data_IF_384448977263
#
_entry.id   IF_384448977263
#
_cell.length_a   1.000
_cell.length_b   1.000
_cell.length_c   1.000
_cell.angle_alpha   90.00
_cell.angle_beta   90.00
_cell.angle_gamma   90.00
#
_symmetry.space_group_name_H-M   'P 1'
#
loop_
_entity.id
_entity.type
_entity.pdbx_description
1 polymer ?
#
# COMPACT_ATOMS: atom_id res chain seq x y z
N UNK A 1 4.61 -2.94 -11.20
CA UNK A 1 3.40 -3.34 -12.01
C UNK A 1 2.70 -2.77 -13.03
N UNK A 2 2.47 -3.57 -14.29
CA UNK A 2 1.74 -2.59 -15.48
C UNK A 2 0.81 -3.17 -15.27
N UNK A 3 -0.40 -2.22 -15.46
CA UNK A 3 -2.02 -1.97 -14.96
C UNK A 3 -2.13 -0.93 -16.42
N UNK A 4 -3.64 -1.25 -16.59
CA UNK A 4 -4.88 -0.73 -16.94
C UNK A 4 -4.86 0.53 -15.74
N UNK A 5 -5.26 1.75 -16.38
CA UNK A 5 -5.50 3.16 -15.86
C UNK A 5 -6.52 2.60 -14.56
N UNK A 6 -7.50 1.95 -14.89
CA UNK A 6 -8.61 1.73 -13.71
C UNK A 6 -8.23 0.51 -12.18
N UNK A 7 -7.24 -0.07 -13.22
CA UNK A 7 -6.47 -0.85 -12.17
C UNK A 7 -5.76 -0.26 -11.20
N UNK A 8 -5.08 0.83 -11.43
CA UNK A 8 -4.02 1.63 -10.78
C UNK A 8 -4.39 1.82 -8.91
N UNK A 9 -5.59 2.01 -8.96
CA UNK A 9 -6.27 1.93 -7.61
C UNK A 9 -5.76 1.07 -5.91
N UNK A 10 -6.57 0.15 -7.06
CA UNK A 10 -6.64 -1.65 -6.00
C UNK A 10 -5.28 -2.11 -6.42
N UNK A 11 -4.52 -2.29 -7.41
CA UNK A 11 -2.94 -2.90 -7.64
C UNK A 11 -2.38 -2.20 -6.34
N UNK A 12 -2.14 -0.50 -6.57
CA UNK A 12 -1.23 0.49 -5.05
C UNK A 12 -2.33 -0.28 -3.61
N UNK A 13 -3.30 -0.76 -3.69
CA UNK A 13 -3.73 -0.50 -2.01
C UNK A 13 -3.50 -1.86 -1.98
N UNK A 14 -3.57 -2.78 -2.22
CA UNK A 14 -3.31 -4.07 -1.94
C UNK A 14 -1.83 -4.10 -1.68
N UNK A 15 -1.14 -4.08 -2.48
CA UNK A 15 0.45 -4.08 -2.09
C UNK A 15 0.46 -3.21 -0.74
N UNK A 16 0.01 -1.74 -0.47
CA UNK A 16 -0.05 -0.83 0.60
C UNK A 16 -0.75 -1.45 1.99
N UNK A 17 -1.96 -2.10 1.84
CA UNK A 17 -2.40 -2.54 2.40
C UNK A 17 -1.71 -4.10 3.06
N UNK A 18 -1.37 -4.82 2.54
CA UNK A 18 -0.48 -5.97 2.62
C UNK A 18 1.10 -6.00 3.33
N UNK A 19 1.69 -4.65 2.67
CA UNK A 19 2.81 -4.25 3.76
C UNK A 19 1.99 -3.58 5.49
N UNK A 20 1.23 -2.91 5.11
CA UNK A 20 0.77 -2.12 6.42
C UNK A 20 0.16 -3.57 7.40
N UNK A 21 -0.23 -4.60 6.84
CA UNK A 21 -0.89 -5.62 7.70
C UNK A 21 0.48 -5.99 8.49
N UNK A 22 1.50 -6.32 7.72
CA UNK A 22 2.45 -7.21 8.22
C UNK A 22 3.49 -5.90 9.01
N UNK A 23 2.87 -4.58 9.39
CA UNK A 23 3.73 -3.39 9.83
C UNK A 23 2.83 -2.50 11.03
N UNK A 24 1.68 -3.54 11.18
CA UNK A 24 0.82 -2.65 12.20
C UNK A 24 0.43 -3.72 13.58
N UNK A 25 0.07 -3.42 14.61
CA UNK A 25 -0.09 -3.92 16.28
C UNK A 25 -1.05 -3.45 16.95
N UNK A 26 -2.30 -4.03 17.77
CA UNK A 26 -3.08 -3.28 18.49
C UNK A 26 -2.60 -2.42 19.02
N UNK A 27 -3.52 -1.75 19.61
CA UNK A 27 -3.11 -0.10 20.34
C UNK A 27 -2.71 -0.74 21.74
N UNK A 28 -1.57 0.34 22.31
CA UNK A 28 -0.68 -0.12 23.81
C UNK A 28 -1.55 0.31 24.36
N UNK A 29 -1.91 -0.10 25.59
CA UNK A 29 -2.41 0.48 27.16
C UNK A 29 -1.54 0.23 27.94
N UNK A 30 -0.78 1.22 28.51
CA UNK A 30 0.44 1.43 29.24
C UNK A 30 -0.22 1.80 30.73
N UNK A 31 -0.03 1.27 31.50
CA UNK A 31 -0.34 1.12 33.21
C UNK A 31 0.80 1.93 33.89
N UNK A 32 0.60 2.61 34.83
CA UNK A 32 1.70 3.56 35.73
C UNK A 32 3.10 2.77 35.84
N UNK A 33 2.78 1.08 36.26
CA UNK A 33 4.09 0.68 36.74
C UNK A 33 5.12 0.15 35.16
N UNK A 34 4.76 0.61 33.88
CA UNK A 34 5.48 0.38 32.99
C UNK A 34 5.09 -0.80 32.17
N UNK A 35 4.24 -1.77 33.15
CA UNK A 35 3.18 -2.57 32.17
C UNK A 35 2.44 -2.18 30.75
N UNK A 36 2.02 -3.40 29.91
CA UNK A 36 1.31 -2.46 29.38
C UNK A 36 0.27 -3.47 29.04
N UNK A 37 -0.68 -3.62 27.76
CA UNK A 37 -1.52 -4.81 27.02
C UNK A 37 -1.40 -4.34 25.67
N UNK A 38 -1.71 -5.24 25.01
CA UNK A 38 -2.17 -4.95 23.46
C UNK A 38 -3.06 -5.76 22.93
N UNK A 39 -3.82 -4.42 22.15
CA UNK A 39 -5.31 -4.92 22.03
C UNK A 39 -5.23 -5.64 20.40
N UNK A 40 -6.45 -5.92 20.08
CA UNK A 40 -6.63 -7.20 18.81
C UNK A 40 -6.58 -6.01 17.61
N UNK A 41 -5.65 -6.45 16.19
CA UNK A 41 -6.17 -6.11 15.02
C UNK A 41 -7.20 -6.80 14.11
N UNK A 42 -8.38 -6.37 13.98
CA UNK A 42 -8.88 -7.06 12.83
C UNK A 42 -8.45 -6.94 11.75
N UNK A 43 -9.01 -8.04 10.86
CA UNK A 43 -8.87 -8.23 9.26
C UNK A 43 -10.18 -8.34 8.59
N UNK A 44 -9.49 -7.92 7.23
CA UNK A 44 -11.11 -8.13 6.47
C UNK A 44 -10.39 -8.06 5.04
N UNK A 45 -10.95 -9.21 4.25
CA UNK A 45 -10.88 -9.28 2.46
C UNK A 45 -11.90 -8.30 1.81
N UNK A 46 -11.01 -8.20 0.67
CA UNK A 46 -11.34 -6.57 -0.05
C UNK A 46 -10.92 -7.67 -1.43
N UNK A 47 -12.11 -7.99 -2.15
CA UNK A 47 -12.75 -8.09 -3.53
C UNK A 47 -12.12 -6.60 -4.27
N UNK A 48 -11.26 -6.87 -5.25
CA UNK A 48 -11.41 -5.88 -6.73
C UNK A 48 -11.80 -5.75 -7.99
N UNK A 49 -12.78 -5.00 -8.22
CA UNK A 49 -13.84 -4.96 -9.08
C UNK A 49 -12.62 -4.93 -10.43
N UNK A 50 -11.66 -4.42 -10.87
CA UNK A 50 -10.92 -4.35 -12.06
C UNK A 50 -9.65 -5.03 -11.82
N UNK A 51 -9.44 -6.26 -10.99
CA UNK A 51 -8.74 -6.81 -11.02
C UNK A 51 -9.06 -8.48 -10.27
N UNK A 52 -8.71 -9.61 -10.75
CA UNK A 52 -9.27 -10.74 -10.71
C UNK A 52 -8.26 -11.24 -9.45
N UNK A 53 -8.35 -10.38 -8.75
CA UNK A 53 -7.84 -10.40 -7.53
C UNK A 53 -8.21 -9.76 -5.63
N UNK A 54 -8.06 -11.19 -4.71
CA UNK A 54 -8.79 -9.79 -3.79
C UNK A 54 -7.69 -9.97 -2.56
N UNK A 55 -7.59 -9.29 -2.31
CA UNK A 55 -6.18 -8.90 -0.53
C UNK A 55 -6.77 -8.69 0.71
N UNK A 56 -5.96 -8.78 1.96
CA UNK A 56 -6.47 -8.22 3.55
C UNK A 56 -5.81 -6.92 3.88
N UNK A 57 -6.85 -6.78 4.26
CA UNK A 57 -6.38 -5.19 5.43
C UNK A 57 -6.45 -5.30 7.00
N UNK A 58 -5.61 -4.59 7.16
CA UNK A 58 -6.28 -4.21 8.74
C UNK A 58 -7.71 -3.48 8.53
N UNK A 59 -9.01 -3.97 9.47
CA UNK A 59 -10.01 -3.66 9.84
C UNK A 59 -9.74 -1.87 10.52
N UNK A 60 -9.19 -1.17 9.63
CA UNK A 60 -9.08 0.14 10.26
C UNK A 60 -9.55 1.09 8.83
N UNK A 61 -10.68 2.03 8.97
CA UNK A 61 -11.37 2.47 8.56
C UNK A 61 -10.58 4.05 8.30
N UNK A 62 -9.70 3.96 9.29
CA UNK A 62 -8.75 5.43 8.89
C UNK A 62 -7.86 5.00 8.06
N UNK A 63 -6.78 4.11 8.64
CA UNK A 63 -6.11 3.91 7.50
C UNK A 63 -6.06 3.79 6.33
N UNK A 64 -7.39 2.98 5.99
CA UNK A 64 -7.58 2.56 4.85
C UNK A 64 -8.30 3.90 3.87
N UNK A 65 -8.95 4.60 4.72
CA UNK A 65 -9.25 6.25 4.09
C UNK A 65 -8.06 7.23 3.95
N UNK A 66 -6.88 7.38 4.58
CA UNK A 66 -5.91 8.15 4.30
C UNK A 66 -5.11 7.31 3.26
N UNK A 67 -4.83 5.68 2.84
CA UNK A 67 -4.37 5.22 1.62
C UNK A 67 -5.19 5.82 0.78
N UNK A 68 -6.27 5.48 0.30
CA UNK A 68 -7.26 5.74 -0.95
C UNK A 68 -7.08 6.91 -1.07
N UNK A 69 -6.58 8.19 -0.24
CA UNK A 69 -6.30 9.85 -0.27
C UNK A 69 -5.60 9.75 -0.94
N UNK A 70 -4.05 8.88 -0.71
CA UNK A 70 -2.64 9.37 -1.29
C UNK A 70 -2.45 8.39 -2.46
N UNK A 71 -3.01 7.17 -2.72
CA UNK A 71 -3.25 6.57 -3.75
C UNK A 71 -4.47 7.50 -5.06
N UNK A 72 -5.43 7.75 -4.36
CA UNK A 72 -6.16 8.59 -5.11
C UNK A 72 -5.38 9.74 -6.03
N UNK A 73 -4.94 10.57 -5.27
CA UNK A 73 -3.99 11.90 -5.56
C UNK A 73 -2.96 11.32 -7.02
N UNK A 74 -2.18 10.53 -6.62
CA UNK A 74 -1.13 9.34 -6.83
C UNK A 74 -1.77 9.43 -8.14
N UNK A 75 -2.89 8.99 -8.73
CA UNK A 75 -3.44 8.01 -10.06
C UNK A 75 -4.09 9.39 -10.41
N UNK A 76 -4.44 10.72 -9.86
CA UNK A 76 -5.36 11.32 -10.59
C UNK A 76 -3.49 12.48 -11.20
N UNK A 77 -2.64 12.64 -10.45
CA UNK A 77 -1.51 13.14 -10.85
C UNK A 77 -0.79 12.14 -11.97
N UNK A 78 -0.61 11.07 -12.30
CA UNK A 78 -0.05 10.08 -12.84
C UNK A 78 -1.15 10.11 -14.56
N UNK A 79 -2.06 10.42 -13.88
CA UNK A 79 -3.26 10.65 -15.14
C UNK A 79 -2.96 12.00 -16.46
N UNK A 80 -2.59 12.87 -15.17
CA UNK A 80 -2.35 14.31 -15.76
C UNK A 80 -0.40 14.83 -16.35
N UNK A 81 0.21 14.10 -15.86
CA UNK A 81 1.64 14.10 -15.69
C UNK A 81 2.21 14.05 -17.25
N UNK A 82 1.50 14.11 -18.27
CA UNK A 82 2.10 13.89 -19.73
C UNK A 82 3.36 12.86 -19.65
N UNK A 83 3.04 12.06 -18.90
CA UNK A 83 4.81 10.90 -18.64
C UNK A 83 3.74 9.91 -19.67
N UNK A 84 5.04 8.76 -19.83
CA UNK A 84 4.46 7.51 -20.28
C UNK A 84 3.86 6.87 -19.82
N UNK A 85 2.70 7.25 -18.76
CA UNK A 85 2.30 6.51 -18.18
C UNK A 85 3.13 6.03 -17.43
N UNK A 86 4.43 6.19 -16.64
CA UNK A 86 4.94 5.28 -15.76
C UNK A 86 5.19 6.75 -14.53
N UNK A 87 5.09 6.22 -13.08
CA UNK A 87 5.39 6.37 -11.71
C UNK A 87 5.50 5.38 -10.86
N UNK A 88 5.39 6.31 -9.72
CA UNK A 88 5.87 4.97 -8.24
C UNK A 88 5.35 5.74 -7.05
N UNK A 89 4.89 5.44 -5.54
CA UNK A 89 4.50 5.52 -4.55
C UNK A 89 5.59 4.68 -3.56
N UNK A 90 6.36 5.27 -3.17
CA UNK A 90 7.18 4.96 -1.59
C UNK A 90 6.11 5.21 -0.53
N UNK A 91 6.49 4.05 0.69
CA UNK A 91 5.90 3.93 1.54
C UNK A 91 7.41 3.73 2.93
N UNK A 92 7.41 4.69 3.13
CA UNK A 92 8.43 4.83 4.72
C UNK A 92 8.18 4.59 6.19
N UNK A 93 9.12 3.92 6.64
CA UNK A 93 8.76 3.41 7.91
C UNK A 93 9.77 4.10 9.08
N UNK A 94 10.12 5.05 9.90
CA UNK A 94 10.41 5.80 10.40
C UNK A 94 11.14 5.60 12.23
N UNK A 95 11.93 5.98 12.45
CA UNK A 95 11.54 6.15 13.65
C UNK A 95 11.93 7.46 14.30
N UNK A 96 11.53 8.10 15.29
CA UNK A 96 11.78 9.55 15.82
C UNK A 96 12.63 8.95 16.87
N UNK A 97 14.01 9.26 16.76
CA UNK A 97 15.43 9.13 17.92
C UNK A 97 15.02 10.90 18.43
N UNK A 98 14.69 10.58 20.03
CA UNK A 98 14.51 11.76 20.57
C UNK A 98 16.25 12.19 21.26
N UNK A 99 16.51 13.07 20.63
CA UNK A 99 18.10 13.60 20.63
C UNK A 99 18.23 13.99 22.10
N UNK A 100 19.57 14.12 22.71
CA UNK A 100 20.07 14.10 23.86
C UNK A 100 20.88 15.11 23.65
N UNK A 101 20.31 16.65 23.46
CA UNK A 101 21.11 17.58 23.25
C UNK A 101 22.49 17.97 23.12
N UNK A 102 22.84 18.75 21.83
CA UNK A 102 21.89 19.74 21.19
C UNK A 102 21.52 19.26 20.08
N UNK A 103 21.24 18.35 19.58
CA UNK A 103 21.24 17.85 17.96
C UNK A 103 19.68 18.11 17.77
N UNK A 104 19.13 18.01 16.45
CA UNK A 104 17.52 18.25 15.89
C UNK A 104 17.23 16.50 16.24
N UNK A 105 15.86 16.62 16.57
CA UNK A 105 15.30 15.01 16.88
C UNK A 105 15.51 14.53 14.85
N UNK A 106 16.05 13.38 15.40
CA UNK A 106 16.57 12.70 13.60
C UNK A 106 15.40 11.59 13.65
N UNK A 107 14.72 11.62 12.31
CA UNK A 107 13.84 10.59 11.57
C UNK A 107 15.13 9.48 11.55
N UNK A 108 15.23 7.82 11.47
CA UNK A 108 15.83 6.92 11.28
C UNK A 108 15.19 6.12 10.24
N UNK A 109 14.90 6.49 9.14
CA UNK A 109 14.10 5.64 8.12
C UNK A 109 14.70 4.19 8.59
N UNK A 110 14.64 3.06 9.08
CA UNK A 110 14.57 1.67 8.79
C UNK A 110 13.65 0.62 7.91
N UNK A 111 13.04 0.98 6.77
CA UNK A 111 12.50 0.23 6.22
C UNK A 111 11.84 1.67 5.06
N UNK A 112 11.74 0.85 3.84
CA UNK A 112 11.22 1.96 2.35
C UNK A 112 11.17 0.90 1.24
N UNK A 113 9.39 0.68 1.08
CA UNK A 113 9.11 0.08 -0.10
C UNK A 113 8.84 1.10 -0.94
N UNK A 114 9.13 0.65 -2.54
CA UNK A 114 8.83 1.82 -3.50
C UNK A 114 8.13 0.63 -4.36
N UNK A 115 6.66 1.43 -4.44
CA UNK A 115 5.90 0.70 -5.77
C UNK A 115 6.07 1.16 -7.21
N UNK A 116 6.53 0.64 -7.78
CA UNK A 116 6.66 1.44 -9.26
C UNK A 116 5.11 0.55 -10.09
N UNK A 117 5.24 1.89 -10.97
CA UNK A 117 3.16 1.79 -12.03
C UNK A 117 3.72 1.77 -13.07
N UNK A 118 3.07 1.20 -13.87
CA UNK A 118 3.63 1.27 -15.77
C UNK A 118 1.71 1.33 -16.15
N UNK A 119 1.22 2.36 -16.66
CA UNK A 119 -0.02 2.40 -16.96
C UNK A 119 -0.24 2.38 -18.81
N UNK A 120 -0.78 0.91 -18.51
CA UNK A 120 -0.75 0.39 -20.02
C UNK A 120 -2.78 0.91 -20.82
N UNK A 121 -2.19 1.33 -22.37
CA UNK A 121 -3.46 1.32 -22.83
C UNK A 121 -4.16 0.16 -23.30
N UNK A 122 -5.06 -0.08 -23.48
CA UNK A 122 -5.65 -1.86 -23.96
C UNK A 122 -6.29 -1.36 -25.35
N UNK A 123 -6.55 -1.59 -26.38
CA UNK A 123 -7.19 -1.16 -27.57
C UNK A 123 -8.74 -2.19 -27.47
N UNK A 124 -9.26 -2.93 -27.04
CA UNK A 124 -10.24 -3.96 -26.65
C UNK A 124 -10.80 -4.28 -25.45
N UNK A 125 -11.81 -4.91 -25.54
CA UNK A 125 -12.11 -5.76 -24.17
C UNK A 125 -11.85 -7.29 -23.76
N UNK A 126 -10.54 -7.73 -24.96
CA UNK A 126 -10.21 -9.12 -25.00
C UNK A 126 -8.79 -9.01 -24.05
N UNK A 127 -8.71 -7.29 -24.72
CA UNK A 127 -7.13 -7.19 -24.32
C UNK A 127 -7.10 -6.69 -22.37
N UNK A 128 -8.43 -6.50 -22.21
CA UNK A 128 -9.09 -5.75 -20.79
C UNK A 128 -8.71 -7.18 -19.90
N UNK A 129 -9.83 -8.00 -20.58
CA UNK A 129 -10.15 -9.26 -19.80
C UNK A 129 -9.07 -9.98 -19.60
N UNK A 130 -7.79 -10.38 -20.83
CA UNK A 130 -6.84 -10.90 -20.17
C UNK A 130 -5.47 -9.92 -19.22
N UNK A 131 -6.06 -9.04 -19.76
CA UNK A 131 -4.65 -8.19 -18.69
C UNK A 131 -5.58 -7.65 -16.80
N UNK A 132 -6.96 -8.32 -16.77
CA UNK A 132 -7.38 -8.14 -15.09
C UNK A 132 -6.64 -9.64 -14.66
N UNK A 133 -6.64 -10.84 -15.41
CA UNK A 133 -6.29 -11.88 -14.95
C UNK A 133 -4.49 -12.03 -15.00
N UNK A 134 -3.87 -11.23 -15.46
CA UNK A 134 -2.34 -10.92 -15.54
C UNK A 134 -2.11 -10.39 -14.63
N UNK A 135 -2.83 -9.18 -14.40
CA UNK A 135 -2.43 -8.34 -12.99
C UNK A 135 -3.00 -8.92 -11.78
N UNK A 136 -3.77 -9.52 -11.54
CA UNK A 136 -3.81 -10.61 -10.70
C UNK A 136 -2.46 -11.51 -10.29
N UNK A 137 -2.49 -12.40 -11.36
CA UNK A 137 -1.43 -13.36 -10.92
C UNK A 137 -0.07 -12.31 -10.29
N UNK A 138 0.36 -11.23 -11.28
CA UNK A 138 1.53 -10.30 -10.81
C UNK A 138 1.23 -9.57 -9.47
N UNK A 139 0.55 -9.60 -9.32
CA UNK A 139 0.14 -9.34 -7.53
C UNK A 139 -0.08 -10.53 -6.42
N UNK A 140 -0.55 -11.58 -7.05
CA UNK A 140 0.01 -12.54 -6.05
C UNK A 140 1.41 -13.12 -6.04
N UNK A 141 2.30 -12.52 -7.20
CA UNK A 141 3.78 -12.77 -6.81
C UNK A 141 4.37 -11.76 -6.38
N UNK A 142 3.89 -10.02 -6.04
CA UNK A 142 4.36 -9.26 -5.39
C UNK A 142 3.79 -9.27 -3.94
N UNK A 143 2.42 -10.00 -3.31
CA UNK A 143 2.26 -10.51 -2.17
C UNK A 143 3.33 -11.40 -1.77
N UNK A 144 3.23 -12.25 -2.24
CA UNK A 144 4.48 -13.38 -1.71
C UNK A 144 5.62 -13.02 -1.89
N UNK A 145 6.61 -11.91 -2.89
CA UNK A 145 7.68 -11.35 -2.23
C UNK A 145 7.70 -10.83 -1.11
N UNK A 146 6.75 -9.53 -0.48
CA UNK A 146 6.31 -9.05 0.71
C UNK A 146 6.72 -10.03 2.15
N UNK A 147 5.77 -11.42 1.90
CA UNK A 147 6.00 -12.37 3.28
C UNK A 147 7.17 -13.27 3.32
N UNK A 148 7.91 -13.11 1.99
CA UNK A 148 9.11 -14.01 1.83
C UNK A 148 10.66 -13.25 2.44
#
# INVERSE_FOLDING_TARGET
VSVEGRQVEEAMLAVLHTILLHRSTGKFHYKKEGTYSIGTVGTQDVDCDFIDFAYVRVSSEELDRALRKAVGAFKDALRSSGSDGMGQISLEFYQKKKSRWPFSDECILWELWTIKVNVVNLANEQERQICREKAGEKLCEKIINIVE
#
